data_IF_748700242298
#
_entry.id   IF_748700242298
#
_cell.length_a   1.000
_cell.length_b   1.000
_cell.length_c   1.000
_cell.angle_alpha   90.00
_cell.angle_beta   90.00
_cell.angle_gamma   90.00
#
_symmetry.space_group_name_H-M   'P 1'
#
loop_
_entity.id
_entity.type
_entity.pdbx_description
1 polymer ?
#
# COMPACT_ATOMS: atom_id res chain seq x y z
N UNK A 1 22.12 -11.46 4.00
CA UNK A 1 20.99 -10.20 3.80
C UNK A 1 20.96 -9.15 4.52
N UNK A 2 20.13 -7.97 3.67
CA UNK A 2 20.63 -6.57 4.57
C UNK A 2 19.16 -6.02 4.83
N UNK A 3 19.33 -5.95 6.34
CA UNK A 3 17.97 -5.46 7.06
C UNK A 3 17.43 -4.36 6.51
N UNK A 4 18.60 -3.44 5.99
CA UNK A 4 17.97 -2.17 5.69
C UNK A 4 16.78 -2.17 4.55
N UNK A 5 17.13 -3.07 3.51
CA UNK A 5 16.44 -3.12 2.39
C UNK A 5 15.38 -3.87 2.51
N UNK A 6 14.16 -3.29 1.50
CA UNK A 6 12.99 -3.57 1.31
C UNK A 6 12.37 -4.00 0.47
N UNK A 7 11.93 -5.39 0.17
CA UNK A 7 11.01 -5.83 -0.95
C UNK A 7 10.27 -4.99 -1.99
N UNK A 8 10.72 -4.64 -2.55
CA UNK A 8 9.98 -4.15 -3.55
C UNK A 8 9.43 -5.30 -4.84
N UNK A 9 7.61 -5.03 -4.82
CA UNK A 9 7.17 -6.31 -6.02
C UNK A 9 6.23 -5.91 -6.32
N UNK A 10 5.64 -6.05 -7.25
CA UNK A 10 4.64 -5.94 -8.43
C UNK A 10 2.91 -6.15 -7.61
N UNK A 11 2.19 -5.37 -7.97
CA UNK A 11 1.11 -5.72 -7.01
C UNK A 11 0.35 -5.42 -8.37
N UNK A 12 -1.22 -5.72 -8.37
CA UNK A 12 -1.95 -5.25 -8.85
C UNK A 12 -3.04 -4.97 -8.02
N UNK A 13 -3.67 -3.63 -8.17
CA UNK A 13 -4.55 -2.91 -7.75
C UNK A 13 -6.05 -2.79 -8.25
N UNK A 14 -7.03 -4.11 -8.09
CA UNK A 14 -8.05 -3.62 -9.19
C UNK A 14 -7.52 -3.87 -10.64
N UNK A 15 -6.87 -4.47 -10.87
CA UNK A 15 -6.01 -4.97 -12.38
C UNK A 15 -4.95 -3.56 -12.82
N UNK A 16 -4.81 -2.85 -11.65
CA UNK A 16 -3.17 -1.98 -12.18
C UNK A 16 -2.22 -2.17 -11.67
N UNK A 17 -1.14 -2.56 -12.25
CA UNK A 17 -0.15 -2.72 -11.74
C UNK A 17 0.80 -2.11 -10.96
N UNK A 18 1.63 -1.80 -10.44
CA UNK A 18 1.94 -0.94 -9.63
C UNK A 18 2.95 -1.84 -8.67
N UNK A 19 4.53 -0.99 -8.69
CA UNK A 19 5.61 -1.02 -7.86
C UNK A 19 5.36 -0.93 -6.52
N UNK A 20 5.25 -1.37 -5.34
CA UNK A 20 5.37 -1.29 -3.95
C UNK A 20 6.62 -2.01 -3.36
N UNK A 21 6.66 -1.30 -1.58
CA UNK A 21 7.62 -1.69 -0.94
C UNK A 21 6.19 -2.08 0.03
N UNK A 22 7.82 -3.25 0.38
CA UNK A 22 6.87 -4.06 2.03
C UNK A 22 7.67 -3.74 3.26
N UNK A 23 6.90 -3.09 3.70
CA UNK A 23 7.38 -2.35 4.82
C UNK A 23 6.35 -2.50 5.93
N UNK A 24 6.97 -3.41 6.49
CA UNK A 24 6.08 -3.63 7.85
C UNK A 24 6.46 -2.62 9.27
N UNK A 25 7.45 -1.54 8.87
CA UNK A 25 7.43 -0.80 9.75
C UNK A 25 6.11 0.84 9.60
N UNK A 26 5.46 0.80 8.65
CA UNK A 26 3.90 1.48 8.00
C UNK A 26 2.93 0.76 8.12
N UNK A 27 2.03 1.13 9.17
CA UNK A 27 0.88 0.36 9.77
C UNK A 27 -0.37 0.78 8.50
N UNK A 28 0.00 1.63 7.46
CA UNK A 28 -1.45 1.55 6.69
C UNK A 28 -0.33 1.89 5.05
N UNK A 29 -1.21 1.60 3.68
CA UNK A 29 -0.72 1.53 2.60
C UNK A 29 -1.14 2.60 1.75
N UNK A 30 -0.29 3.03 0.92
CA UNK A 30 -0.13 3.92 -0.03
C UNK A 30 0.02 3.91 -1.15
N UNK A 31 -0.41 4.34 -2.49
CA UNK A 31 0.27 4.28 -3.44
C UNK A 31 -0.06 5.49 -5.08
N UNK A 32 0.51 5.77 -5.35
CA UNK A 32 0.43 6.95 -6.17
C UNK A 32 -0.34 6.59 -7.57
N UNK A 33 -0.57 7.10 -8.57
CA UNK A 33 -0.51 6.98 -9.83
C UNK A 33 -1.91 6.30 -10.08
N UNK A 34 -3.10 5.41 -9.21
CA UNK A 34 -3.81 4.64 -9.27
C UNK A 34 -5.11 4.98 -9.25
N UNK A 35 -5.77 5.29 -10.38
CA UNK A 35 -7.41 5.58 -9.59
C UNK A 35 -8.46 3.92 -9.15
N UNK A 36 -8.79 4.75 -8.55
CA UNK A 36 -9.94 3.56 -7.81
C UNK A 36 -11.35 4.06 -7.67
N UNK A 37 -11.67 5.13 -8.56
CA UNK A 37 -13.19 6.01 -8.55
C UNK A 37 -13.04 7.39 -7.30
N UNK A 38 -14.51 7.50 -7.27
CA UNK A 38 -15.00 8.52 -6.79
C UNK A 38 -15.77 7.95 -4.77
N UNK A 39 -15.42 6.51 -4.80
CA UNK A 39 -16.16 6.53 -3.48
C UNK A 39 -15.46 6.22 -2.67
N UNK A 40 -14.47 7.02 -2.17
CA UNK A 40 -13.46 7.30 -1.16
C UNK A 40 -13.77 7.92 0.21
N UNK A 41 -13.13 8.25 0.88
CA UNK A 41 -13.03 9.19 2.12
C UNK A 41 -11.71 9.79 2.06
N UNK A 42 -11.88 11.32 1.82
CA UNK A 42 -10.44 12.00 2.21
C UNK A 42 -9.89 11.80 3.43
N UNK A 43 -8.57 11.72 3.61
CA UNK A 43 -7.82 11.52 4.59
C UNK A 43 -6.52 12.37 4.49
N UNK A 44 -6.11 12.55 5.42
CA UNK A 44 -4.80 13.63 5.62
C UNK A 44 -4.01 12.73 6.58
N UNK A 45 -2.51 12.05 5.44
CA UNK A 45 -1.31 11.31 6.15
C UNK A 45 -0.29 12.57 6.36
N UNK A 46 -0.03 12.23 7.44
CA UNK A 46 1.29 13.00 8.20
C UNK A 46 2.72 12.09 7.95
N UNK A 47 4.22 12.78 7.37
CA UNK A 47 5.01 12.34 7.46
C UNK A 47 6.49 13.40 7.02
N UNK A 48 7.54 12.81 7.04
CA UNK A 48 8.70 13.38 6.74
C UNK A 48 8.16 14.42 5.41
N UNK A 49 8.35 15.46 5.86
CA UNK A 49 8.36 16.56 4.74
C UNK A 49 6.98 17.51 4.87
N UNK A 50 6.13 17.03 5.74
CA UNK A 50 5.12 17.44 5.94
C UNK A 50 3.65 16.54 5.47
N UNK A 51 2.21 16.43 5.61
CA UNK A 51 1.35 16.20 5.27
C UNK A 51 1.16 16.08 3.79
N UNK A 52 0.03 14.87 3.25
CA UNK A 52 -0.03 14.27 2.11
C UNK A 52 -2.10 14.58 2.28
N UNK A 53 -2.52 14.34 1.11
CA UNK A 53 -4.07 14.25 1.10
C UNK A 53 -4.29 13.34 0.43
N UNK A 54 -4.83 12.62 0.90
CA UNK A 54 -5.41 11.21 0.51
C UNK A 54 -6.68 10.71 0.11
N UNK A 55 -6.62 9.51 -0.39
CA UNK A 55 -8.32 9.06 -1.23
C UNK A 55 -7.84 7.48 -0.33
N UNK A 56 -8.86 7.36 0.55
CA UNK A 56 -9.13 5.95 1.59
C UNK A 56 -10.32 5.02 0.59
N UNK A 57 -9.51 4.33 0.39
CA UNK A 57 -10.34 3.22 -0.37
C UNK A 57 -10.73 2.02 0.38
N UNK A 58 -12.16 1.71 0.89
CA UNK A 58 -12.00 0.32 1.63
C UNK A 58 -12.24 -0.97 0.27
N UNK A 59 -11.74 -2.24 1.20
CA UNK A 59 -12.73 -3.25 0.41
C UNK A 59 -12.27 -3.80 -0.83
N UNK A 60 -10.60 -2.83 -1.36
CA UNK A 60 -9.81 -2.76 -2.66
C UNK A 60 -9.35 -4.49 -2.67
N UNK A 61 -9.75 -4.94 -4.12
CA UNK A 61 -8.55 -6.03 -4.27
C UNK A 61 -7.75 -5.80 -4.80
N UNK A 62 -6.72 -6.69 -4.17
CA UNK A 62 -4.83 -6.46 -4.16
C UNK A 62 -5.04 -7.95 -4.90
N UNK A 63 -4.10 -8.07 -5.86
CA UNK A 63 -2.96 -9.31 -5.96
C UNK A 63 -1.61 -9.03 -5.78
N UNK A 64 -0.52 -9.35 -4.82
CA UNK A 64 0.55 -9.33 -4.43
C UNK A 64 1.14 -10.91 -4.23
N UNK A 65 2.21 -10.77 -4.72
CA UNK A 65 2.78 -12.31 -4.74
C UNK A 65 2.22 -13.90 -4.58
N UNK A 66 1.14 -13.24 -5.77
CA UNK A 66 0.53 -14.50 -5.93
C UNK A 66 -0.93 -14.68 -5.08
N UNK A 67 -1.09 -14.29 -4.33
CA UNK A 67 -2.56 -14.42 -3.25
C UNK A 67 -3.21 -12.86 -3.44
N UNK A 68 -4.59 -13.28 -3.77
CA UNK A 68 -5.70 -12.07 -3.81
C UNK A 68 -6.04 -11.90 -2.21
N UNK A 69 -6.39 -10.25 -1.80
CA UNK A 69 -6.74 -9.87 -1.07
C UNK A 69 -7.79 -9.19 -0.82
N UNK A 70 -8.74 -8.62 0.05
CA UNK A 70 -9.39 -7.46 -0.25
C UNK A 70 -8.57 -6.44 1.60
N UNK A 71 -8.42 -5.14 0.81
CA UNK A 71 -7.93 -4.41 2.03
C UNK A 71 -8.32 -2.83 1.64
N UNK A 72 -7.74 -2.01 2.92
CA UNK A 72 -7.79 -1.02 2.93
C UNK A 72 -6.76 -0.02 2.17
N UNK A 73 -6.73 0.73 1.45
CA UNK A 73 -5.53 1.44 0.72
C UNK A 73 -5.67 3.12 0.52
N UNK A 74 -5.02 3.69 0.68
CA UNK A 74 -5.23 5.06 0.25
C UNK A 74 -3.94 5.44 -0.83
N UNK A 75 -4.76 5.95 -2.01
CA UNK A 75 -4.23 6.69 -2.88
C UNK A 75 -3.89 8.29 -2.60
N UNK A 76 -2.46 8.62 -3.10
CA UNK A 76 -2.19 9.76 -2.86
C UNK A 76 -0.67 10.18 -3.49
N UNK A 77 -0.13 11.65 -3.52
CA UNK A 77 0.94 11.88 -4.04
C UNK A 77 2.39 11.62 -3.22
N UNK A 78 2.41 10.32 -2.89
CA UNK A 78 3.07 9.68 -2.54
C UNK A 78 5.02 9.35 -3.01
N UNK A 79 5.88 9.67 -2.58
CA UNK A 79 7.05 9.70 -3.09
C UNK A 79 6.80 8.32 -3.78
N UNK A 80 6.74 7.08 -2.77
CA UNK A 80 7.06 6.04 -2.45
C UNK A 80 5.91 4.91 -2.40
N UNK A 81 5.33 4.04 -3.23
CA UNK A 81 3.93 3.52 -2.61
C UNK A 81 4.61 1.99 -1.97
N UNK A 82 3.74 2.20 -0.67
CA UNK A 82 4.22 1.37 0.36
C UNK A 82 2.80 0.45 0.27
N UNK A 83 3.16 -0.85 0.88
CA UNK A 83 1.90 -1.88 1.32
C UNK A 83 2.84 -2.07 2.84
N UNK A 84 1.61 -1.68 4.29
CA UNK A 84 2.10 -1.71 5.10
C UNK A 84 1.69 -2.94 5.74
N UNK A 85 1.62 -3.13 7.04
CA UNK A 85 0.95 -3.98 7.90
C UNK A 85 -0.60 -4.33 7.88
N UNK A 86 -1.56 -3.22 7.26
CA UNK A 86 -2.57 -3.54 7.54
C UNK A 86 -2.94 -5.55 6.34
N UNK A 87 -1.95 -4.83 4.79
CA UNK A 87 -1.94 -5.63 3.82
C UNK A 87 -1.28 -6.80 4.14
N UNK A 88 -0.01 -7.09 4.38
CA UNK A 88 0.68 -7.94 5.20
C UNK A 88 0.35 -8.85 6.00
N UNK A 89 -0.55 -8.10 6.73
CA UNK A 89 -1.47 -9.07 7.82
C UNK A 89 -2.33 -9.93 7.47
N UNK A 90 -2.79 -9.31 6.24
CA UNK A 90 -4.00 -10.05 5.87
C UNK A 90 -3.42 -11.03 4.81
N UNK A 91 -2.38 -10.99 4.40
CA UNK A 91 -1.72 -11.87 3.40
C UNK A 91 -1.16 -13.12 4.06
N UNK A 92 -1.13 -12.72 5.21
CA UNK A 92 0.13 -13.87 6.21
C UNK A 92 0.49 -13.79 6.40
N UNK A 93 1.53 -13.13 5.87
CA UNK A 93 3.06 -12.77 5.51
C UNK A 93 3.80 -12.43 6.65
N UNK A 94 4.29 -12.87 7.52
CA UNK A 94 5.71 -13.18 8.27
C UNK A 94 6.73 -12.52 7.37
N UNK A 95 7.41 -11.54 7.84
CA UNK A 95 8.06 -10.93 7.42
C UNK A 95 9.76 -11.11 8.01
N UNK A 96 10.59 -12.30 7.51
CA UNK A 96 11.36 -12.72 8.84
C UNK A 96 13.16 -12.70 7.76
N UNK A 97 13.20 -10.94 7.69
CA UNK A 97 14.27 -10.69 6.84
C UNK A 97 15.54 -10.40 7.42
#
# INVERSE_FOLDING_TARGET
>A
FSLWRRPVVKAXIEGQXVEVLLDTGADDSIVAGIELGSNYTPKIVGGIGGFINTKEYKDVEIEVVGKRVRATIMTGDTPINIFGRNILSTLGMTLNF
#
